data_IF_551221738287
#
_entry.id   IF_551221738287
#
_cell.length_a   1.000
_cell.length_b   1.000
_cell.length_c   1.000
_cell.angle_alpha   90.00
_cell.angle_beta   90.00
_cell.angle_gamma   90.00
#
_symmetry.space_group_name_H-M   'P 1'
#
loop_
_entity.id
_entity.type
_entity.pdbx_description
1 polymer ?
#
# COMPACT_ATOMS: atom_id res chain seq x y z
N UNK A 1 -7.91 6.76 29.08
CA UNK A 1 -7.19 5.77 28.67
C UNK A 1 -6.56 6.06 27.30
N UNK A 2 -5.53 7.19 27.45
CA UNK A 2 -5.37 7.55 26.04
C UNK A 2 -3.50 7.51 25.37
N UNK A 3 -4.09 5.94 24.74
CA UNK A 3 -3.26 5.23 24.00
C UNK A 3 -2.95 5.27 22.90
N UNK A 4 -2.89 6.90 22.67
CA UNK A 4 -2.37 7.43 21.34
C UNK A 4 -0.99 7.49 20.61
N UNK A 5 -0.74 5.92 20.60
CA UNK A 5 0.74 4.93 20.20
C UNK A 5 0.30 5.16 18.50
N UNK A 6 0.53 5.35 17.54
CA UNK A 6 0.11 5.80 16.28
C UNK A 6 0.41 4.31 15.49
N UNK A 7 -0.71 4.02 14.81
CA UNK A 7 -0.76 2.81 14.38
C UNK A 7 0.47 2.77 13.66
N UNK A 8 1.18 1.02 13.30
CA UNK A 8 2.32 1.02 12.70
C UNK A 8 2.16 0.66 11.80
N UNK A 9 2.76 0.85 10.32
CA UNK A 9 2.67 1.09 9.48
C UNK A 9 2.01 -0.41 8.52
N UNK A 10 1.00 -0.35 7.51
CA UNK A 10 0.80 -1.68 7.07
C UNK A 10 1.24 -1.62 5.33
N UNK A 11 1.02 -2.64 4.62
CA UNK A 11 0.92 -3.14 3.32
C UNK A 11 -0.31 -3.87 2.84
N UNK A 12 -1.49 -3.28 2.62
CA UNK A 12 -2.88 -3.34 2.59
C UNK A 12 -2.83 -4.31 1.26
N UNK A 13 -3.62 -5.39 0.80
CA UNK A 13 -3.66 -5.98 -0.40
C UNK A 13 -4.76 -5.67 -0.90
N UNK A 14 -4.67 -6.06 -2.26
CA UNK A 14 -5.65 -5.63 -3.18
C UNK A 14 -7.49 -6.23 -2.86
N UNK A 15 -8.02 -5.24 -1.95
CA UNK A 15 -9.87 -6.17 -2.22
C UNK A 15 -9.36 -6.15 -0.46
N UNK A 16 -8.67 -5.71 0.23
CA UNK A 16 -8.63 -6.30 1.93
C UNK A 16 -9.59 -6.01 2.28
N UNK A 17 -10.37 -6.85 3.03
CA UNK A 17 -11.46 -6.42 4.03
C UNK A 17 -12.00 -5.33 4.62
N UNK A 18 -10.71 -4.40 5.45
CA UNK A 18 -10.56 -2.98 5.64
C UNK A 18 -11.31 -1.96 4.88
N UNK A 19 -10.95 -2.27 3.43
CA UNK A 19 -11.24 -1.34 2.64
C UNK A 19 -12.41 -1.43 2.03
N UNK A 20 -13.13 -2.92 2.42
CA UNK A 20 -14.68 -3.14 2.04
C UNK A 20 -15.36 -3.31 3.10
N UNK A 21 -15.26 -3.08 4.10
CA UNK A 21 -16.14 -3.33 5.70
C UNK A 21 -16.83 -2.25 6.53
N UNK A 22 -16.09 -1.02 6.12
CA UNK A 22 -16.42 0.02 6.65
C UNK A 22 -17.62 1.64 6.15
N UNK A 23 -18.52 1.35 6.79
CA UNK A 23 -19.18 2.15 6.51
C UNK A 23 -19.36 3.68 5.47
N UNK A 24 -18.00 3.68 6.43
CA UNK A 24 -17.57 5.42 5.83
C UNK A 24 -16.08 5.54 5.39
N UNK A 25 -16.01 5.54 4.08
CA UNK A 25 -14.68 4.99 3.18
C UNK A 25 -13.98 6.85 3.23
N UNK A 26 -14.26 7.36 3.51
CA UNK A 26 -13.78 8.91 3.56
C UNK A 26 -13.29 8.94 5.23
N UNK A 27 -13.19 8.07 5.95
CA UNK A 27 -11.96 8.03 7.81
C UNK A 27 -10.60 7.48 7.39
N UNK A 28 -10.90 6.72 6.54
CA UNK A 28 -9.40 5.85 6.06
C UNK A 28 -8.78 6.35 4.44
N UNK A 29 -9.46 6.10 3.08
CA UNK A 29 -9.27 6.93 1.97
C UNK A 29 -9.49 8.29 1.93
N UNK A 30 -8.78 9.33 1.79
CA UNK A 30 -8.44 10.62 2.18
C UNK A 30 -9.08 10.99 0.51
N UNK A 31 -10.28 11.95 0.67
CA UNK A 31 -11.10 12.04 -0.93
C UNK A 31 -10.12 12.35 -2.27
N UNK A 32 -9.17 13.16 -1.92
CA UNK A 32 -7.97 13.46 -2.46
C UNK A 32 -7.14 12.52 -3.57
N UNK A 33 -6.79 11.53 -2.63
CA UNK A 33 -6.72 9.88 -3.40
C UNK A 33 -7.54 9.02 -3.66
N UNK A 34 -8.24 9.38 -3.65
CA UNK A 34 -9.70 8.56 -3.96
C UNK A 34 -10.17 7.70 -5.42
N UNK A 35 -10.09 8.69 -6.53
CA UNK A 35 -9.51 8.63 -7.68
C UNK A 35 -8.47 7.98 -7.87
N UNK A 36 -7.23 8.06 -7.32
CA UNK A 36 -6.15 6.96 -7.51
C UNK A 36 -5.90 5.96 -7.26
N UNK A 37 -6.76 5.63 -6.47
CA UNK A 37 -7.25 4.54 -5.67
C UNK A 37 -7.79 3.55 -5.95
N UNK A 38 -9.11 4.09 -6.05
CA UNK A 38 -10.50 3.08 -6.98
C UNK A 38 -10.34 3.68 -8.19
N UNK A 39 -10.68 2.36 -8.91
CA UNK A 39 -10.11 2.56 -10.35
C UNK A 39 -12.12 1.92 -10.96
N UNK A 40 -12.65 2.92 -12.14
CA UNK A 40 -13.78 2.76 -13.00
C UNK A 40 -14.52 1.43 -12.97
N UNK A 41 -14.20 0.50 -12.58
CA UNK A 41 -14.62 -0.71 -12.05
C UNK A 41 -15.20 -1.38 -11.03
N UNK A 42 -14.62 -0.25 -9.71
CA UNK A 42 -14.35 -0.78 -8.13
C UNK A 42 -13.50 -1.19 -8.07
N UNK A 43 -12.02 -1.46 -8.71
CA UNK A 43 -11.18 -2.17 -8.28
C UNK A 43 -9.84 -0.76 -7.48
N UNK A 44 -9.75 -1.81 -6.34
CA UNK A 44 -8.54 -1.13 -5.43
C UNK A 44 -7.30 -1.55 -5.22
N UNK A 45 -6.63 -0.11 -5.51
CA UNK A 45 -4.94 -0.94 -5.58
C UNK A 45 -4.77 -1.26 -4.09
N UNK A 46 -3.56 -2.16 -3.92
CA UNK A 46 -3.00 -2.56 -2.50
C UNK A 46 -2.52 -0.82 -2.33
N UNK A 47 -2.49 -1.16 -0.99
CA UNK A 47 -2.07 0.04 -0.45
C UNK A 47 -1.36 0.36 1.10
N UNK A 48 -0.57 1.41 0.94
CA UNK A 48 0.01 1.75 1.52
C UNK A 48 -0.92 2.41 2.88
N UNK A 49 -0.72 1.88 4.39
CA UNK A 49 -1.54 2.47 5.33
C UNK A 49 -0.80 3.31 6.55
N UNK A 50 -0.51 4.35 6.78
CA UNK A 50 0.45 5.06 7.84
C UNK A 50 -0.78 5.75 8.61
N UNK A 51 -0.62 5.73 9.96
CA UNK A 51 -1.86 6.08 10.87
C UNK A 51 -3.31 5.88 10.84
N UNK A 52 -3.33 4.90 10.33
CA UNK A 52 -4.92 4.16 10.39
C UNK A 52 -5.54 5.25 8.36
N UNK A 53 -4.42 5.66 7.70
CA UNK A 53 -5.05 6.45 6.91
C UNK A 53 -4.14 5.94 5.18
N UNK A 54 -5.23 5.97 4.30
CA UNK A 54 -4.00 5.27 2.79
C UNK A 54 -3.15 6.83 2.30
N UNK A 55 -1.46 6.51 2.06
CA UNK A 55 -0.85 7.39 2.22
C UNK A 55 -0.29 7.13 1.04
N UNK A 56 -0.53 6.16 0.12
CA UNK A 56 0.39 5.43 -1.36
C UNK A 56 -0.21 3.78 -1.86
N UNK A 57 0.28 3.62 -2.48
CA UNK A 57 -0.36 2.20 -3.32
C UNK A 57 1.41 1.43 -3.48
N UNK A 58 1.15 0.28 -3.61
CA UNK A 58 2.46 -0.83 -3.74
C UNK A 58 2.07 -1.78 -4.71
N UNK A 59 3.08 -2.57 -5.20
CA UNK A 59 3.17 -3.44 -5.67
C UNK A 59 4.38 -4.34 -5.63
N UNK A 60 4.11 -6.66 -5.40
CA UNK A 60 5.37 -6.85 -5.80
C UNK A 60 5.75 -6.32 -6.90
N UNK A 61 7.65 -6.49 -6.99
CA UNK A 61 8.37 -6.68 -7.48
C UNK A 61 9.33 -7.88 -7.80
N UNK A 62 10.57 -7.87 -8.53
CA UNK A 62 11.37 -8.98 -8.47
C UNK A 62 12.52 -8.87 -7.55
N UNK A 63 12.24 -9.50 -6.05
CA UNK A 63 13.08 -9.24 -4.53
C UNK A 63 12.85 -8.31 -3.50
N UNK A 64 10.75 -7.72 -3.99
CA UNK A 64 10.68 -6.92 -2.89
C UNK A 64 9.27 -6.25 -3.46
N UNK A 65 8.85 -5.25 -3.02
CA UNK A 65 8.35 -4.35 -2.96
C UNK A 65 8.28 -2.79 -3.45
N UNK A 66 7.36 -2.66 -4.74
CA UNK A 66 7.64 -1.40 -4.61
C UNK A 66 6.66 -0.55 -4.59
N UNK A 67 7.08 0.28 -3.82
CA UNK A 67 5.75 1.32 -2.62
C UNK A 67 6.00 2.76 -3.02
N UNK A 68 4.79 3.40 -3.69
CA UNK A 68 4.52 4.85 -3.97
C UNK A 68 4.06 5.50 -2.94
N UNK A 69 4.09 6.88 -2.50
CA UNK A 69 3.62 7.51 -1.55
C UNK A 69 3.19 8.80 -2.40
N UNK A 70 1.65 9.21 -1.60
CA UNK A 70 1.26 9.97 -2.54
C UNK A 70 1.86 11.18 -1.86
N UNK A 71 2.65 11.09 -0.79
CA UNK A 71 2.95 12.46 -0.28
C UNK A 71 4.62 12.19 0.83
N UNK A 72 5.19 13.68 0.58
CA UNK A 72 6.55 12.79 1.73
C UNK A 72 6.31 11.92 3.19
N UNK A 73 6.88 11.05 3.22
CA UNK A 73 6.64 10.15 4.26
C UNK A 73 7.88 10.03 5.60
N UNK A 74 8.05 10.52 6.94
CA UNK A 74 9.13 10.01 7.78
C UNK A 74 9.92 8.88 7.24
N UNK A 75 11.18 9.31 7.71
CA UNK A 75 12.28 7.74 6.90
C UNK A 75 11.64 6.78 8.26
N UNK A 76 11.23 6.99 9.59
CA UNK A 76 10.59 5.71 10.47
C UNK A 76 9.72 5.16 9.71
N UNK A 77 8.39 5.92 9.20
CA UNK A 77 7.54 4.90 8.18
C UNK A 77 7.65 4.14 7.39
N UNK A 78 8.90 4.40 6.59
CA UNK A 78 9.77 3.68 5.46
C UNK A 78 10.08 2.58 5.95
N UNK A 79 11.03 2.93 6.74
CA UNK A 79 11.51 1.47 7.97
C UNK A 79 10.33 0.40 8.64
N UNK A 80 8.85 0.95 9.02
CA UNK A 80 8.03 0.29 9.25
C UNK A 80 7.55 -0.62 8.43
N UNK A 81 7.46 0.44 6.86
CA UNK A 81 6.84 -0.08 5.71
C UNK A 81 8.04 -1.45 5.25
N UNK A 82 8.90 -1.42 5.59
CA UNK A 82 10.54 -2.51 4.87
C UNK A 82 10.36 -3.31 5.11
N UNK A 83 9.51 -3.25 6.97
CA UNK A 83 9.40 -4.90 7.40
C UNK A 83 8.02 -5.15 7.53
N UNK A 84 7.15 -4.43 7.06
CA UNK A 84 5.94 -5.12 6.61
C UNK A 84 6.25 -5.94 5.24
N UNK A 85 7.32 -5.27 4.30
CA UNK A 85 7.57 -5.76 3.13
C UNK A 85 8.40 -6.74 3.20
N UNK A 86 8.90 -7.56 4.15
CA UNK A 86 10.32 -8.55 4.23
C UNK A 86 8.77 -9.43 4.84
N UNK A 87 7.82 -9.17 5.63
CA UNK A 87 7.47 -10.32 6.02
C UNK A 87 6.70 -10.82 5.36
N UNK A 88 5.71 -10.30 4.45
CA UNK A 88 4.97 -10.26 2.98
C UNK A 88 5.29 -10.73 2.02
N UNK A 89 6.92 -10.57 1.19
CA UNK A 89 7.81 -11.37 0.37
C UNK A 89 8.31 -12.38 0.77
N UNK A 90 8.44 -12.79 2.31
CA UNK A 90 8.17 -14.38 2.91
C UNK A 90 7.13 -15.28 2.66
N UNK A 91 5.94 -14.40 2.98
CA UNK A 91 4.77 -15.20 3.06
C UNK A 91 4.31 -15.36 1.07
N UNK A 92 4.96 -14.57 0.41
CA UNK A 92 4.42 -14.86 -1.28
C UNK A 92 5.64 -15.49 -2.12
N UNK A 93 6.60 -16.03 -1.21
CA UNK A 93 7.64 -16.39 -1.57
C UNK A 93 6.99 -18.06 -2.14
N UNK A 94 5.79 -18.70 -1.78
CA UNK A 94 5.73 -19.95 -2.25
C UNK A 94 3.87 -19.57 -3.54
N UNK A 95 3.61 -18.46 -3.54
CA UNK A 95 3.05 -18.51 -4.84
C UNK A 95 3.34 -17.37 -5.72
N UNK A 96 2.56 -17.23 -6.49
CA UNK A 96 3.15 -16.87 -8.47
C UNK A 96 2.66 -15.11 -8.34
N UNK A 97 3.72 -14.37 -8.62
CA UNK A 97 3.96 -13.04 -8.36
C UNK A 97 2.89 -12.48 -9.31
N UNK A 98 2.60 -13.39 -10.68
CA UNK A 98 1.86 -12.54 -11.85
C UNK A 98 0.27 -11.87 -11.46
N UNK A 99 0.08 -12.33 -10.10
CA UNK A 99 -1.82 -11.70 -9.61
C UNK A 99 -1.65 -10.33 -10.00
N UNK A 100 -0.33 -9.29 -10.28
CA UNK A 100 -0.55 -8.13 -10.25
C UNK A 100 -0.10 -7.23 -11.65
N UNK A 101 -0.22 -8.37 -12.61
CA UNK A 101 0.41 -8.00 -13.85
C UNK A 101 0.06 -7.58 -14.95
N UNK A 102 -1.28 -8.11 -14.89
CA UNK A 102 -2.58 -7.52 -15.52
C UNK A 102 -3.14 -5.84 -15.27
N UNK A 103 -2.30 -5.59 -14.54
CA UNK A 103 -2.27 -4.36 -13.74
C UNK A 103 -1.33 -3.12 -14.14
N UNK A 104 -0.35 -3.79 -14.94
CA UNK A 104 0.86 -2.81 -15.67
C UNK A 104 0.62 -1.34 -15.97
N UNK A 105 -0.65 -1.09 -16.70
CA UNK A 105 -1.09 0.27 -17.20
C UNK A 105 -1.81 0.97 -16.20
N UNK A 106 -1.99 0.36 -14.61
CA UNK A 106 -2.20 1.36 -13.45
C UNK A 106 -1.27 2.25 -13.04
N UNK A 107 0.16 1.85 -12.91
CA UNK A 107 1.09 1.79 -12.20
C UNK A 107 1.90 3.60 -13.17
N UNK A 108 1.36 3.59 -14.41
CA UNK A 108 1.93 4.67 -15.20
C UNK A 108 1.24 6.35 -15.14
N UNK A 109 0.31 5.89 -14.32
CA UNK A 109 -0.45 7.34 -14.09
C UNK A 109 -1.17 7.60 -13.14
N UNK A 110 0.48 7.45 -11.90
CA UNK A 110 0.35 7.81 -10.49
C UNK A 110 0.82 9.03 -10.46
N UNK A 111 0.84 9.82 -9.82
CA UNK A 111 0.92 11.23 -9.59
C UNK A 111 2.52 10.95 -8.73
N UNK A 112 3.54 12.42 -9.82
CA UNK A 112 4.74 12.18 -8.93
C UNK A 112 4.92 12.36 -7.71
N UNK A 113 5.84 11.02 -7.48
CA UNK A 113 5.05 10.54 -5.79
C UNK A 113 6.90 9.85 -5.43
N UNK A 114 7.04 10.10 -4.29
CA UNK A 114 8.19 9.15 -3.58
C UNK A 114 8.32 7.85 -3.95
N UNK A 115 8.94 7.15 -5.00
CA UNK A 115 8.46 5.70 -5.03
C UNK A 115 9.95 4.89 -4.63
N UNK A 116 10.01 4.11 -3.85
CA UNK A 116 11.28 3.30 -3.12
C UNK A 116 10.70 1.60 -3.63
N UNK A 117 11.65 0.72 -3.58
CA UNK A 117 11.92 -0.50 -3.58
C UNK A 117 12.05 -0.79 -2.48
N UNK A 118 11.29 -1.81 -1.39
CA UNK A 118 11.68 -2.32 -0.29
C UNK A 118 11.77 -3.30 -0.37
N UNK A 119 13.08 -3.95 -0.36
CA UNK A 119 13.63 -5.44 -0.05
C UNK A 119 12.77 -6.09 0.81
N UNK A 120 13.21 -7.29 -0.40
CA UNK A 120 11.80 -8.59 0.51
C UNK A 120 13.47 -9.32 1.74
N UNK A 121 14.25 -9.18 1.55
CA UNK A 121 15.28 -10.09 1.95
C UNK A 121 16.31 -8.81 2.73
N UNK A 122 16.75 -8.81 4.36
CA UNK A 122 17.82 -8.11 4.74
C UNK A 122 19.32 -8.41 4.45
#
# INVERSE_FOLDING_TARGET
PDGAEPAPPRLMAMWDSVLLAYADRGRVLPEAYRRTVIRANGDVLPTLLVDGYVAGVWRPVAGGIEATAFHPLAEEVWEGLAAEARSLVGFLAGREPEVYRRYGHWWSRLPDAAVRVLPGVG
#
